data_IF_519414568061
#
_entry.id   IF_519414568061
#
_cell.length_a   1.000
_cell.length_b   1.000
_cell.length_c   1.000
_cell.angle_alpha   90.00
_cell.angle_beta   90.00
_cell.angle_gamma   90.00
#
_symmetry.space_group_name_H-M   'P 1'
#
loop_
_entity.id
_entity.type
_entity.pdbx_description
1 polymer ?
#
# COMPACT_ATOMS: atom_id res chain seq x y z
N UNK A 1 55.53 -57.87 -13.15
CA UNK A 1 55.25 -58.64 -13.72
C UNK A 1 54.11 -58.52 -14.82
N UNK A 2 55.07 -58.23 -16.36
CA UNK A 2 53.75 -58.24 -17.30
C UNK A 2 52.70 -59.14 -17.76
N UNK A 3 52.06 -59.21 -17.27
CA UNK A 3 50.05 -59.67 -17.43
C UNK A 3 50.56 -60.39 -19.24
N UNK A 4 50.38 -61.47 -19.32
CA UNK A 4 50.80 -62.53 -20.54
C UNK A 4 48.98 -62.39 -21.07
N UNK A 5 48.72 -61.20 -21.84
CA UNK A 5 47.24 -61.67 -22.62
C UNK A 5 47.73 -62.49 -24.28
N UNK A 6 47.10 -63.54 -24.07
CA UNK A 6 46.29 -64.43 -25.28
C UNK A 6 45.74 -64.07 -26.29
N UNK A 7 45.47 -63.55 -27.44
CA UNK A 7 44.61 -63.12 -27.86
C UNK A 7 43.91 -64.33 -29.39
N UNK A 8 42.67 -64.65 -29.34
CA UNK A 8 42.39 -66.03 -30.18
C UNK A 8 41.28 -65.13 -30.97
N UNK A 9 41.27 -65.81 -32.27
CA UNK A 9 39.92 -65.19 -33.37
C UNK A 9 39.47 -66.71 -33.79
N UNK A 10 38.24 -66.90 -33.57
CA UNK A 10 37.30 -67.65 -33.79
C UNK A 10 35.82 -67.61 -34.79
N UNK A 11 36.73 -68.07 -35.66
CA UNK A 11 35.48 -68.06 -36.73
C UNK A 11 35.42 -69.35 -37.69
N UNK A 12 34.24 -69.62 -38.36
CA UNK A 12 33.96 -71.10 -38.51
C UNK A 12 34.23 -71.94 -37.04
N UNK A 13 34.10 -73.32 -37.26
CA UNK A 13 34.68 -74.04 -36.46
C UNK A 13 35.96 -74.35 -36.21
N UNK A 14 36.74 -73.07 -36.70
CA UNK A 14 37.96 -73.18 -36.45
C UNK A 14 38.34 -71.65 -34.87
N UNK A 15 39.98 -72.23 -34.16
CA UNK A 15 40.57 -70.95 -33.61
C UNK A 15 41.48 -71.08 -33.68
N UNK A 16 41.94 -69.68 -33.83
CA UNK A 16 43.31 -69.54 -34.14
C UNK A 16 44.31 -68.34 -33.00
N UNK A 17 45.50 -68.97 -32.84
CA UNK A 17 46.10 -67.79 -32.07
C UNK A 17 46.52 -66.93 -32.90
N UNK A 18 46.72 -65.42 -32.56
CA UNK A 18 47.18 -64.24 -33.18
C UNK A 18 48.88 -63.98 -33.10
N UNK A 19 49.56 -64.72 -31.63
CA UNK A 19 50.82 -64.15 -31.26
C UNK A 19 51.31 -65.17 -30.73
N UNK A 20 52.77 -65.00 -31.20
CA UNK A 20 53.48 -66.69 -29.94
C UNK A 20 54.07 -65.67 -29.26
N UNK A 21 52.95 -65.87 -28.05
CA UNK A 21 53.47 -65.63 -26.64
C UNK A 21 54.04 -66.68 -25.64
N UNK A 22 54.99 -66.71 -25.06
CA UNK A 22 55.35 -67.88 -24.09
C UNK A 22 55.24 -67.91 -22.57
N UNK A 23 54.45 -68.95 -22.57
CA UNK A 23 53.57 -69.27 -21.73
C UNK A 23 54.50 -69.94 -20.79
N UNK A 24 53.98 -69.53 -19.61
CA UNK A 24 55.63 -70.21 -18.04
C UNK A 24 54.59 -71.34 -17.37
N UNK A 25 54.97 -72.48 -17.12
CA UNK A 25 54.49 -73.24 -16.26
C UNK A 25 54.17 -72.49 -14.65
N UNK A 26 52.99 -72.65 -14.47
CA UNK A 26 52.28 -71.92 -12.68
C UNK A 26 52.76 -70.41 -12.78
N UNK A 27 52.01 -69.95 -14.00
CA UNK A 27 51.60 -68.65 -13.41
C UNK A 27 50.47 -68.40 -13.32
N UNK A 28 49.90 -68.44 -12.06
CA UNK A 28 48.91 -67.72 -11.63
C UNK A 28 48.39 -66.28 -11.50
N UNK A 29 47.17 -66.00 -12.03
CA UNK A 29 46.33 -64.85 -12.39
C UNK A 29 47.14 -63.94 -13.22
N UNK A 30 47.87 -64.59 -14.03
CA UNK A 30 48.71 -63.80 -14.84
C UNK A 30 48.38 -63.73 -16.16
N UNK A 31 47.79 -64.51 -16.79
CA UNK A 31 47.43 -65.13 -17.82
C UNK A 31 45.56 -64.73 -18.74
N UNK A 32 45.82 -64.07 -19.14
CA UNK A 32 44.33 -63.26 -19.28
C UNK A 32 44.10 -64.36 -21.21
N UNK A 33 43.29 -64.91 -21.45
CA UNK A 33 42.70 -64.95 -22.76
C UNK A 33 41.97 -64.47 -23.05
N UNK A 34 41.99 -63.48 -24.28
CA UNK A 34 40.97 -62.87 -25.04
C UNK A 34 40.63 -63.48 -26.43
N UNK A 35 39.14 -63.48 -26.52
CA UNK A 35 38.32 -63.63 -27.60
C UNK A 35 37.99 -62.88 -28.72
N UNK A 36 38.21 -63.32 -30.10
CA UNK A 36 37.24 -62.44 -31.10
C UNK A 36 36.66 -63.36 -31.73
N UNK A 37 35.03 -63.03 -31.95
CA UNK A 37 34.25 -64.09 -32.27
C UNK A 37 33.68 -63.19 -33.69
N UNK A 38 33.86 -64.34 -34.65
CA UNK A 38 32.74 -63.79 -35.66
C UNK A 38 31.84 -63.83 -35.70
N UNK A 39 30.16 -63.27 -36.55
CA UNK A 39 29.21 -62.89 -36.21
C UNK A 39 28.01 -64.65 -35.94
N UNK A 40 28.95 -65.43 -36.66
CA UNK A 40 27.93 -66.61 -36.64
C UNK A 40 28.06 -67.32 -34.92
N UNK A 41 28.57 -66.58 -34.16
CA UNK A 41 28.90 -66.84 -32.62
C UNK A 41 28.20 -66.13 -31.62
N UNK A 42 27.65 -65.03 -32.39
CA UNK A 42 26.80 -63.93 -31.89
C UNK A 42 25.19 -64.34 -31.31
N UNK A 43 24.65 -64.38 -30.12
CA UNK A 43 23.66 -64.50 -29.27
C UNK A 43 24.06 -66.53 -28.71
N UNK A 44 25.28 -66.61 -28.86
CA UNK A 44 25.72 -67.96 -28.07
C UNK A 44 26.19 -67.72 -26.65
N UNK A 45 25.94 -68.43 -25.65
CA UNK A 45 26.57 -68.05 -24.47
C UNK A 45 27.83 -69.21 -24.29
N UNK A 46 29.13 -68.48 -24.80
CA UNK A 46 30.15 -68.48 -24.91
C UNK A 46 31.22 -69.01 -23.41
N UNK A 47 31.60 -70.60 -23.85
CA UNK A 47 32.48 -71.13 -23.08
C UNK A 47 33.89 -71.69 -23.22
N UNK A 48 35.42 -70.87 -22.59
CA UNK A 48 36.31 -71.65 -23.10
C UNK A 48 36.63 -72.75 -22.31
N UNK A 49 37.28 -73.71 -22.66
CA UNK A 49 37.71 -74.94 -22.63
C UNK A 49 39.46 -74.89 -22.72
N UNK A 50 39.80 -75.27 -21.45
CA UNK A 50 41.11 -75.39 -21.11
C UNK A 50 41.90 -76.45 -20.89
N UNK A 51 42.56 -77.26 -21.50
CA UNK A 51 42.99 -78.76 -21.31
C UNK A 51 44.64 -79.05 -21.40
N UNK A 52 45.29 -79.65 -20.48
CA UNK A 52 46.79 -80.38 -20.21
C UNK A 52 46.49 -81.51 -19.51
N UNK A 53 46.85 -82.76 -20.43
CA UNK A 53 47.17 -83.37 -20.07
C UNK A 53 45.30 -83.93 -19.51
N UNK A 54 45.64 -84.83 -18.65
CA UNK A 54 44.16 -85.11 -18.05
C UNK A 54 43.18 -83.86 -17.19
N UNK A 55 43.68 -82.96 -17.11
CA UNK A 55 43.38 -82.21 -16.66
C UNK A 55 42.26 -80.97 -17.71
N UNK A 56 41.24 -80.77 -17.44
CA UNK A 56 40.31 -80.06 -18.55
C UNK A 56 39.31 -79.10 -17.45
N UNK A 57 39.21 -78.02 -17.84
CA UNK A 57 38.47 -76.77 -17.43
C UNK A 57 37.56 -76.18 -18.12
N UNK A 58 36.42 -75.43 -17.83
CA UNK A 58 35.48 -74.82 -18.66
C UNK A 58 35.02 -73.57 -17.92
N UNK A 59 34.93 -72.96 -18.29
CA UNK A 59 34.76 -71.41 -18.11
C UNK A 59 34.12 -70.31 -18.73
N UNK A 60 33.02 -69.92 -18.32
CA UNK A 60 32.04 -68.70 -19.22
C UNK A 60 32.86 -67.70 -19.57
N UNK A 61 32.61 -67.19 -20.50
CA UNK A 61 33.28 -65.98 -20.99
C UNK A 61 32.48 -64.63 -20.58
N UNK A 62 33.06 -63.58 -19.74
CA UNK A 62 32.75 -62.33 -19.61
C UNK A 62 33.12 -61.22 -20.39
N UNK A 63 32.46 -60.39 -21.80
CA UNK A 63 32.66 -59.44 -22.31
C UNK A 63 34.17 -60.26 -23.14
N UNK A 64 33.62 -61.55 -23.59
CA UNK A 64 34.55 -62.34 -24.54
C UNK A 64 35.97 -62.30 -23.88
N UNK A 65 36.22 -62.49 -22.59
CA UNK A 65 37.84 -62.58 -21.87
C UNK A 65 37.33 -63.65 -20.55
N UNK A 66 38.54 -64.23 -20.44
CA UNK A 66 38.41 -64.73 -19.45
C UNK A 66 39.94 -65.35 -18.82
N UNK A 67 40.55 -65.21 -17.31
CA UNK A 67 41.36 -66.02 -16.74
C UNK A 67 41.70 -67.41 -17.25
N UNK A 68 43.07 -68.17 -17.85
CA UNK A 68 43.34 -69.15 -17.93
C UNK A 68 43.58 -69.91 -16.60
N UNK A 69 43.19 -70.95 -15.97
CA UNK A 69 42.98 -71.57 -15.00
C UNK A 69 44.72 -71.82 -15.15
N UNK A 70 45.00 -71.63 -13.84
CA UNK A 70 46.41 -72.12 -13.03
C UNK A 70 46.57 -73.74 -13.14
N UNK A 71 45.45 -74.06 -13.06
CA UNK A 71 45.26 -75.90 -13.27
C UNK A 71 45.91 -76.40 -14.25
N UNK A 72 45.77 -75.39 -15.41
CA UNK A 72 45.93 -75.82 -17.40
C UNK A 72 47.20 -75.46 -17.08
N UNK A 73 47.85 -74.55 -16.40
CA UNK A 73 49.46 -73.75 -17.26
C UNK A 73 50.47 -74.86 -15.90
N UNK A 74 50.58 -76.33 -16.45
CA UNK A 74 51.55 -76.94 -16.21
C UNK A 74 52.43 -77.23 -17.58
N UNK A 75 53.39 -77.70 -17.05
CA UNK A 75 54.49 -78.32 -17.79
C UNK A 75 53.59 -79.45 -19.15
N UNK A 76 54.16 -78.85 -20.32
CA UNK A 76 53.14 -79.73 -21.17
C UNK A 76 52.92 -79.09 -22.50
N UNK A 77 51.37 -79.19 -23.12
CA UNK A 77 50.61 -78.67 -24.28
C UNK A 77 49.69 -78.35 -24.14
N UNK A 78 49.40 -77.00 -23.42
CA UNK A 78 47.97 -76.28 -23.37
C UNK A 78 47.58 -76.23 -24.74
N UNK A 79 45.84 -77.14 -24.69
CA UNK A 79 45.22 -77.10 -25.85
C UNK A 79 43.71 -76.03 -24.88
N UNK A 80 43.57 -75.21 -26.21
CA UNK A 80 42.33 -74.64 -26.13
C UNK A 80 41.29 -74.67 -27.36
N UNK A 81 39.85 -74.59 -26.79
CA UNK A 81 38.69 -74.41 -27.38
C UNK A 81 38.10 -74.04 -26.91
N UNK A 82 36.53 -73.74 -27.64
CA UNK A 82 35.85 -72.82 -27.33
C UNK A 82 34.29 -73.28 -27.55
N UNK A 83 33.37 -73.54 -26.89
CA UNK A 83 31.79 -73.90 -27.01
C UNK A 83 31.00 -72.59 -26.74
N UNK A 84 29.90 -72.68 -27.70
CA UNK A 84 28.82 -71.64 -28.12
C UNK A 84 27.39 -72.99 -27.87
N UNK A 85 26.73 -72.42 -26.69
CA UNK A 85 25.25 -72.62 -26.33
C UNK A 85 24.41 -71.82 -26.43
N UNK A 86 23.14 -72.37 -27.41
CA UNK A 86 21.78 -71.79 -26.93
C UNK A 86 20.95 -72.42 -26.65
N UNK A 87 20.39 -72.52 -25.82
CA UNK A 87 19.52 -73.18 -25.27
C UNK A 87 17.97 -73.60 -25.78
N UNK A 88 17.64 -72.13 -26.65
CA UNK A 88 16.25 -72.40 -27.64
C UNK A 88 15.80 -71.78 -28.70
N UNK A 89 15.97 -72.23 -30.14
CA UNK A 89 15.94 -73.72 -29.84
C UNK A 89 17.34 -74.19 -29.16
N UNK A 90 17.84 -75.21 -28.93
CA UNK A 90 19.02 -75.78 -28.91
C UNK A 90 19.74 -75.77 -30.03
N UNK A 91 20.83 -74.88 -30.10
CA UNK A 91 21.95 -74.46 -30.86
C UNK A 91 23.51 -74.86 -30.36
N UNK A 92 24.24 -75.91 -30.74
CA UNK A 92 25.91 -76.13 -30.53
C UNK A 92 26.96 -75.97 -31.74
N UNK A 93 27.68 -74.70 -31.23
CA UNK A 93 28.93 -74.47 -32.12
C UNK A 93 29.55 -74.87 -31.28
N UNK A 94 31.28 -75.54 -31.69
CA UNK A 94 32.30 -75.78 -31.49
C UNK A 94 33.34 -75.44 -32.18
N UNK A 95 34.29 -75.09 -31.69
CA UNK A 95 35.58 -74.98 -32.57
C UNK A 95 36.62 -76.47 -32.51
N UNK A 96 37.01 -76.87 -33.32
CA UNK A 96 38.17 -77.76 -33.84
C UNK A 96 39.35 -77.68 -32.47
N UNK A 97 39.55 -78.28 -31.91
CA UNK A 97 40.94 -78.17 -30.71
C UNK A 97 42.25 -77.53 -31.58
N UNK A 98 42.34 -76.36 -31.07
CA UNK A 98 43.93 -75.89 -31.60
C UNK A 98 45.17 -77.12 -31.56
N UNK A 99 46.26 -76.93 -32.57
CA UNK A 99 47.37 -76.95 -32.15
C UNK A 99 47.86 -76.65 -31.08
N UNK A 100 48.18 -77.24 -29.67
CA UNK A 100 48.64 -77.12 -28.43
C UNK A 100 49.68 -75.93 -28.04
N UNK A 101 49.28 -75.27 -27.60
CA UNK A 101 50.86 -73.92 -27.06
C UNK A 101 51.26 -74.92 -26.48
N UNK A 102 52.60 -74.72 -26.22
CA UNK A 102 53.87 -75.33 -25.41
C UNK A 102 53.79 -74.38 -24.27
N UNK A 103 53.92 -75.14 -23.06
CA UNK A 103 53.78 -74.46 -21.84
C UNK A 103 55.14 -75.01 -21.29
N UNK A 104 56.12 -74.08 -21.47
CA UNK A 104 57.46 -74.34 -20.88
C UNK A 104 57.65 -74.17 -19.27
N UNK A 105 58.71 -75.27 -19.05
CA UNK A 105 59.29 -74.93 -17.78
C UNK A 105 59.28 -74.02 -16.55
N UNK A 106 58.88 -73.51 -15.69
CA UNK A 106 59.79 -72.30 -15.17
C UNK A 106 60.92 -73.30 -14.41
N UNK A 107 62.52 -72.89 -14.66
CA UNK A 107 63.36 -72.93 -13.72
C UNK A 107 63.32 -73.23 -12.11
N UNK A 108 62.61 -72.62 -11.88
CA UNK A 108 61.86 -73.09 -10.59
C UNK A 108 61.72 -74.34 -9.84
N UNK A 109 61.91 -74.81 -8.82
CA UNK A 109 61.89 -76.09 -7.81
C UNK A 109 60.25 -76.18 -7.67
N UNK A 110 59.79 -76.85 -7.60
CA UNK A 110 58.40 -77.42 -7.00
C UNK A 110 57.90 -77.05 -5.88
N UNK A 111 57.66 -75.42 -5.47
CA UNK A 111 57.02 -75.13 -4.37
C UNK A 111 55.50 -74.89 -4.41
N UNK A 112 55.21 -75.63 -3.04
CA UNK A 112 53.52 -75.53 -2.76
C UNK A 112 52.82 -74.17 -3.15
N UNK A 113 52.17 -73.92 -4.37
CA UNK A 113 51.42 -72.44 -4.77
C UNK A 113 50.52 -73.41 -4.57
N UNK A 114 49.44 -72.41 -3.28
CA UNK A 114 48.69 -72.54 -2.92
C UNK A 114 47.16 -72.29 -4.38
N UNK A 115 47.03 -73.14 -4.68
CA UNK A 115 45.89 -73.32 -6.04
C UNK A 115 44.77 -73.22 -5.54
N UNK A 116 44.17 -71.92 -5.85
CA UNK A 116 42.34 -72.02 -5.11
C UNK A 116 41.97 -72.77 -6.35
N UNK A 117 41.39 -73.70 -6.07
CA UNK A 117 40.65 -74.23 -7.06
C UNK A 117 39.61 -73.62 -8.06
N UNK A 118 39.27 -73.85 -9.29
CA UNK A 118 38.88 -73.19 -10.57
C UNK A 118 36.95 -73.18 -10.23
N UNK A 119 36.37 -72.22 -9.85
CA UNK A 119 35.14 -72.57 -9.43
C UNK A 119 34.12 -73.55 -10.30
N UNK A 120 33.62 -74.04 -10.32
CA UNK A 120 32.57 -75.15 -11.15
C UNK A 120 31.86 -74.55 -11.48
N UNK A 121 30.74 -74.79 -12.95
CA UNK A 121 30.52 -74.03 -14.11
C UNK A 121 28.78 -73.35 -13.19
N UNK A 122 28.31 -74.08 -12.45
CA UNK A 122 26.97 -73.96 -11.12
C UNK A 122 27.91 -72.72 -10.48
N UNK A 123 28.77 -72.55 -9.78
CA UNK A 123 29.84 -71.78 -9.06
C UNK A 123 29.82 -70.17 -9.30
N UNK A 124 30.52 -70.12 -11.03
CA UNK A 124 30.40 -69.50 -11.81
C UNK A 124 29.42 -68.02 -12.60
N UNK A 125 27.91 -68.95 -12.41
CA UNK A 125 26.36 -68.54 -12.43
C UNK A 125 26.21 -68.04 -10.93
N UNK A 126 26.40 -68.25 -9.91
CA UNK A 126 25.94 -67.51 -8.70
C UNK A 126 26.52 -66.73 -8.85
N UNK A 127 28.20 -66.41 -8.77
CA UNK A 127 29.06 -64.89 -8.58
C UNK A 127 28.47 -64.41 -9.20
N UNK A 128 28.17 -64.68 -10.26
CA UNK A 128 27.80 -63.40 -11.56
C UNK A 128 26.55 -63.41 -11.55
N UNK A 129 25.44 -63.73 -10.64
CA UNK A 129 24.27 -63.67 -10.76
C UNK A 129 23.97 -62.56 -9.13
N UNK A 130 25.15 -62.69 -8.10
CA UNK A 130 25.71 -61.45 -7.07
C UNK A 130 25.68 -60.50 -7.40
N UNK A 131 26.80 -60.63 -8.22
CA UNK A 131 27.98 -59.28 -8.95
C UNK A 131 25.97 -57.97 -9.65
N UNK A 132 25.27 -59.09 -9.95
CA UNK A 132 24.28 -58.44 -10.82
C UNK A 132 23.48 -58.02 -9.81
N UNK A 133 23.03 -58.45 -8.47
CA UNK A 133 22.61 -57.99 -7.92
C UNK A 133 22.72 -56.44 -6.63
N UNK A 134 24.18 -56.99 -6.28
CA UNK A 134 24.88 -55.63 -5.92
C UNK A 134 25.12 -54.21 -6.93
N UNK A 135 24.87 -54.52 -8.08
CA UNK A 135 24.93 -53.74 -8.86
C UNK A 135 23.65 -52.53 -8.59
N UNK A 136 22.57 -53.63 -9.09
CA UNK A 136 20.88 -53.42 -8.60
C UNK A 136 20.94 -52.52 -7.67
N UNK A 137 20.83 -53.20 -6.16
CA UNK A 137 21.26 -52.26 -4.83
C UNK A 137 21.71 -51.46 -4.87
N UNK A 138 22.89 -51.29 -5.13
CA UNK A 138 23.77 -49.89 -5.67
C UNK A 138 22.83 -48.43 -6.20
N UNK A 139 22.67 -49.04 -7.50
CA UNK A 139 21.26 -47.80 -8.51
C UNK A 139 20.22 -47.76 -7.39
N UNK A 140 19.62 -48.54 -6.92
CA UNK A 140 18.76 -48.11 -6.67
C UNK A 140 18.36 -47.26 -4.90
N UNK A 141 19.71 -47.57 -4.06
CA UNK A 141 19.78 -46.65 -2.61
C UNK A 141 20.09 -45.27 -3.75
N UNK A 142 20.86 -45.03 -4.86
CA UNK A 142 20.82 -43.69 -5.49
C UNK A 142 20.20 -43.03 -5.66
N UNK A 143 19.00 -44.10 -6.58
CA UNK A 143 17.66 -43.44 -6.73
C UNK A 143 17.05 -42.72 -5.67
N UNK A 144 16.78 -43.81 -4.86
CA UNK A 144 16.21 -42.77 -3.61
C UNK A 144 16.65 -41.79 -3.43
N UNK A 145 18.29 -41.87 -2.85
CA UNK A 145 18.81 -40.85 -2.47
C UNK A 145 18.24 -39.76 -3.50
N UNK A 146 18.46 -39.40 -4.55
CA UNK A 146 17.56 -38.60 -5.93
C UNK A 146 15.87 -38.10 -5.00
N UNK A 147 15.17 -39.32 -5.37
CA UNK A 147 13.93 -38.29 -4.69
C UNK A 147 13.92 -37.80 -3.56
N UNK A 148 14.67 -38.28 -2.21
CA UNK A 148 14.66 -37.33 -0.93
C UNK A 148 15.17 -36.04 -1.27
N UNK A 149 16.05 -36.05 -2.18
CA UNK A 149 16.67 -34.24 -3.13
C UNK A 149 15.36 -33.70 -3.40
N UNK A 150 15.07 -34.43 -4.01
CA UNK A 150 13.38 -33.86 -4.82
C UNK A 150 12.45 -33.44 -3.80
N UNK A 151 11.98 -34.17 -3.28
CA UNK A 151 11.41 -33.63 -2.28
C UNK A 151 11.84 -32.75 -1.20
N UNK A 152 13.01 -32.41 -0.87
CA UNK A 152 13.22 -31.08 0.14
C UNK A 152 13.08 -30.49 -0.60
N UNK A 153 13.85 -30.24 -2.24
CA UNK A 153 13.94 -29.28 -2.67
C UNK A 153 12.52 -28.55 -3.08
N UNK A 154 11.73 -29.41 -3.51
CA UNK A 154 9.84 -29.46 -3.76
C UNK A 154 9.49 -28.35 -2.10
N UNK A 155 9.51 -28.64 -1.20
CA UNK A 155 9.17 -28.04 0.11
C UNK A 155 9.88 -27.15 0.18
N UNK A 156 11.02 -26.50 -0.01
CA UNK A 156 11.71 -25.45 0.32
C UNK A 156 11.63 -24.45 -0.87
N UNK A 157 10.83 -24.98 -2.17
CA UNK A 157 10.40 -24.24 -3.26
C UNK A 157 8.90 -23.28 -2.54
N UNK A 158 8.30 -24.56 -2.11
CA UNK A 158 7.09 -23.47 -1.69
C UNK A 158 6.94 -22.65 -0.36
N UNK A 159 8.32 -22.79 0.36
CA UNK A 159 7.85 -22.10 1.43
C UNK A 159 8.48 -20.76 1.03
N UNK A 160 9.48 -20.39 -0.44
CA UNK A 160 9.35 -19.03 -0.81
C UNK A 160 8.10 -18.72 -1.02
N UNK A 161 7.23 -19.59 -1.98
CA UNK A 161 5.98 -19.04 -2.39
C UNK A 161 5.11 -17.99 -1.22
N UNK A 162 5.18 -18.91 0.16
CA UNK A 162 4.43 -17.95 0.96
C UNK A 162 4.85 -17.22 1.44
N UNK A 163 6.40 -16.56 1.62
CA UNK A 163 7.09 -15.66 2.18
C UNK A 163 6.86 -14.47 1.02
N UNK A 164 6.80 -14.78 0.07
CA UNK A 164 7.03 -14.04 -1.54
C UNK A 164 4.90 -13.18 -1.09
N UNK A 165 4.17 -13.84 -1.26
CA UNK A 165 2.81 -13.87 -1.02
C UNK A 165 2.91 -12.60 0.37
N UNK A 166 2.88 -13.16 1.15
CA UNK A 166 2.83 -12.46 2.67
C UNK A 166 3.50 -11.00 2.30
N UNK A 167 4.83 -11.30 1.89
CA UNK A 167 5.61 -9.75 1.99
C UNK A 167 4.46 -8.75 0.70
N UNK A 168 3.77 -9.60 -0.51
CA UNK A 168 3.57 -8.59 -1.15
C UNK A 168 1.84 -7.85 0.01
N UNK A 169 1.44 -8.66 0.37
CA UNK A 169 0.17 -8.26 1.29
C UNK A 169 0.50 -7.06 2.18
N UNK A 170 1.91 -7.49 2.91
CA UNK A 170 2.56 -6.16 3.74
C UNK A 170 2.39 -5.15 3.12
N UNK A 171 3.00 -5.03 1.70
CA UNK A 171 3.56 -4.52 0.94
C UNK A 171 1.82 -3.59 0.50
N UNK A 172 0.78 -4.29 0.13
CA UNK A 172 -0.12 -3.38 -0.17
C UNK A 172 -0.91 -2.47 1.31
N UNK A 173 -0.63 -3.54 2.28
CA UNK A 173 -1.55 -2.92 3.13
C UNK A 173 -0.47 -1.26 4.00
N UNK A 174 0.61 -1.06 3.57
CA UNK A 174 1.45 -0.32 3.75
C UNK A 174 0.89 1.28 2.59
N UNK A 175 0.54 0.57 1.50
CA UNK A 175 0.60 1.47 0.21
C UNK A 175 -0.78 2.30 0.65
N UNK A 176 -1.95 1.28 1.56
CA UNK A 176 -2.88 1.74 1.41
C UNK A 176 -3.15 2.68 2.39
N UNK A 177 -2.22 2.41 3.52
CA UNK A 177 -1.85 3.71 4.69
C UNK A 177 -1.62 4.64 3.90
N UNK A 178 -0.66 4.81 3.12
CA UNK A 178 -0.02 5.85 2.58
C UNK A 178 -1.42 6.85 2.24
N UNK A 179 -1.93 6.25 1.58
CA UNK A 179 -3.47 6.73 0.36
C UNK A 179 -4.21 7.17 0.81
N UNK A 180 -4.38 6.60 2.36
CA UNK A 180 -5.90 7.32 3.06
C UNK A 180 -5.77 8.16 4.28
N UNK A 181 -5.27 9.62 3.81
CA UNK A 181 -5.41 10.66 4.88
C UNK A 181 -6.20 10.50 5.32
N UNK A 182 -6.24 10.24 6.62
CA UNK A 182 -7.45 10.77 7.64
C UNK A 182 -8.13 12.00 7.83
N UNK A 183 -8.56 12.49 6.68
CA UNK A 183 -9.15 13.90 7.07
C UNK A 183 -10.43 13.99 8.37
N UNK A 184 -10.23 14.36 9.22
CA UNK A 184 -11.01 14.58 10.59
C UNK A 184 -11.84 16.03 9.98
N UNK A 185 -12.82 16.21 9.71
CA UNK A 185 -13.62 16.85 9.35
C UNK A 185 -14.46 17.41 10.34
N UNK A 186 -13.80 18.64 10.95
CA UNK A 186 -14.73 19.07 11.97
C UNK A 186 -15.58 20.16 11.45
N UNK A 187 -16.55 20.16 12.07
CA UNK A 187 -17.95 21.40 11.57
C UNK A 187 -18.49 22.11 12.69
N UNK A 188 -17.71 23.63 12.51
CA UNK A 188 -18.18 24.24 13.72
C UNK A 188 -18.97 24.88 13.78
N UNK A 189 -20.50 25.05 14.85
CA UNK A 189 -21.33 25.50 14.89
C UNK A 189 -21.58 26.63 15.81
N UNK A 190 -20.36 26.89 16.39
CA UNK A 190 -20.29 28.42 18.02
C UNK A 190 -20.26 29.89 17.27
N UNK A 191 -20.91 30.32 18.01
CA UNK A 191 -20.22 31.83 18.13
C UNK A 191 -19.28 32.33 18.67
N UNK A 192 -18.35 31.05 19.02
CA UNK A 192 -17.32 32.08 20.10
C UNK A 192 -15.89 30.91 20.66
N UNK A 193 -15.94 29.92 19.56
CA UNK A 193 -14.72 29.26 19.78
C UNK A 193 -13.64 29.35 18.95
N UNK A 194 -12.55 29.13 19.73
CA UNK A 194 -11.52 28.49 19.21
C UNK A 194 -11.01 27.13 18.64
N UNK A 195 -11.35 26.97 17.42
CA UNK A 195 -11.22 25.40 16.47
C UNK A 195 -9.66 25.30 16.89
N UNK A 196 -9.43 24.26 18.33
CA UNK A 196 -8.28 23.58 18.00
C UNK A 196 -8.25 22.36 17.33
N UNK A 197 -7.60 22.53 16.27
CA UNK A 197 -7.61 20.96 15.53
C UNK A 197 -7.00 20.37 16.05
N UNK A 198 -7.00 19.50 17.43
CA UNK A 198 -5.68 18.65 17.78
C UNK A 198 -5.80 16.95 17.34
N UNK A 199 -5.30 16.95 16.07
CA UNK A 199 -4.87 15.66 15.39
C UNK A 199 -3.62 15.66 15.43
N UNK A 200 -3.38 14.47 16.84
CA UNK A 200 -2.24 14.05 17.36
C UNK A 200 -1.38 13.15 16.31
N UNK A 201 -1.08 13.50 14.56
CA UNK A 201 0.04 12.97 14.15
C UNK A 201 1.60 13.88 14.34
N UNK A 202 2.18 12.87 14.35
CA UNK A 202 4.03 13.24 14.54
C UNK A 202 4.40 13.93 13.37
N UNK A 203 4.96 15.34 13.70
CA UNK A 203 4.81 16.29 13.00
C UNK A 203 3.93 17.24 12.07
N UNK A 204 2.91 17.01 12.85
CA UNK A 204 1.54 18.34 12.45
C UNK A 204 1.87 19.65 13.66
N UNK A 205 1.95 20.57 12.72
CA UNK A 205 1.67 21.96 13.65
C UNK A 205 0.51 21.87 14.31
N UNK A 206 0.33 22.26 16.19
CA UNK A 206 -1.19 22.36 16.78
C UNK A 206 -2.01 23.68 15.49
N UNK A 207 -2.48 23.51 14.94
CA UNK A 207 -3.08 24.67 14.75
C UNK A 207 -4.67 25.38 15.26
N UNK A 208 -4.53 26.02 15.26
CA UNK A 208 -5.59 27.33 16.13
C UNK A 208 -5.81 28.71 15.45
N UNK A 209 -7.46 28.92 15.42
CA UNK A 209 -8.16 29.87 14.30
C UNK A 209 -8.82 30.26 15.36
N UNK A 210 -8.67 31.54 15.69
CA UNK A 210 -9.78 32.42 16.49
C UNK A 210 -10.31 33.69 15.90
N UNK A 211 -11.43 34.10 16.40
CA UNK A 211 -11.99 35.33 15.73
C UNK A 211 -13.11 35.90 16.70
N UNK A 212 -13.52 36.93 16.83
CA UNK A 212 -15.08 37.16 17.37
C UNK A 212 -15.97 37.35 16.27
N UNK A 213 -17.04 37.33 16.63
CA UNK A 213 -18.16 37.37 15.76
C UNK A 213 -19.42 37.90 16.33
N UNK A 214 -20.37 38.81 15.01
CA UNK A 214 -21.53 39.32 15.72
C UNK A 214 -21.98 39.22 15.09
N UNK A 215 -23.73 38.98 15.50
CA UNK A 215 -25.13 38.69 14.68
C UNK A 215 -25.98 39.78 14.26
N UNK A 216 -25.92 40.53 13.59
CA UNK A 216 -26.89 41.67 13.34
C UNK A 216 -28.40 40.75 13.05
N UNK A 217 -28.81 41.78 13.96
CA UNK A 217 -30.39 41.27 13.60
C UNK A 217 -31.76 41.60 12.49
N UNK A 218 -31.32 42.70 12.10
CA UNK A 218 -32.17 43.38 10.70
C UNK A 218 -31.74 43.08 9.65
N UNK A 219 -32.61 42.55 8.51
CA UNK A 219 -33.12 41.91 7.39
C UNK A 219 -32.70 43.02 6.61
N UNK A 220 -32.21 43.68 5.28
CA UNK A 220 -32.30 44.62 4.57
C UNK A 220 -31.88 45.83 5.27
N UNK A 221 -30.87 46.27 6.13
CA UNK A 221 -30.50 47.30 6.58
C UNK A 221 -29.75 47.84 5.78
N UNK A 222 -29.03 47.03 4.45
CA UNK A 222 -28.35 48.00 3.15
C UNK A 222 -29.39 48.43 2.19
N UNK A 223 -30.78 48.32 2.70
CA UNK A 223 -31.91 48.41 1.23
C UNK A 223 -31.60 47.99 -0.01
N UNK A 224 -31.02 46.55 -0.17
CA UNK A 224 -30.50 46.00 -1.52
C UNK A 224 -31.80 45.66 -1.90
N UNK A 225 -32.91 45.27 -1.40
CA UNK A 225 -34.30 44.57 -1.79
C UNK A 225 -34.99 45.87 -1.59
N UNK A 226 -34.60 47.07 -1.70
CA UNK A 226 -35.37 48.17 -1.68
C UNK A 226 -35.80 48.57 -0.73
N UNK A 227 -37.48 48.83 -0.40
CA UNK A 227 -38.15 49.38 1.05
C UNK A 227 -38.81 47.98 1.53
N UNK A 228 -38.31 46.92 0.94
CA UNK A 228 -38.71 45.59 1.54
C UNK A 228 -38.25 45.10 3.24
N UNK A 229 -39.50 44.97 4.21
CA UNK A 229 -40.01 44.91 5.47
C UNK A 229 -39.56 45.92 6.58
N UNK A 230 -39.52 47.24 5.57
CA UNK A 230 -39.23 48.86 6.06
C UNK A 230 -40.75 49.43 5.85
N UNK A 231 -41.17 49.99 6.48
CA UNK A 231 -43.09 51.04 7.04
C UNK A 231 -42.39 52.07 7.31
N UNK A 232 -43.28 52.75 6.15
CA UNK A 232 -43.41 54.28 6.76
C UNK A 232 -44.37 54.81 7.85
N UNK A 233 -44.07 55.91 8.65
CA UNK A 233 -45.31 56.34 9.35
C UNK A 233 -44.72 57.90 9.12
N UNK A 234 -45.94 58.71 8.91
CA UNK A 234 -45.92 59.86 8.47
C UNK A 234 -45.21 60.21 7.45
N UNK A 235 -44.94 59.38 6.96
CA UNK A 235 -43.72 60.13 5.56
C UNK A 235 -44.34 59.26 4.62
N UNK A 236 -43.52 59.70 2.67
CA UNK A 236 -43.18 58.12 2.20
C UNK A 236 -42.18 58.06 1.99
N UNK A 237 -41.78 56.02 1.85
CA UNK A 237 -40.44 55.87 1.66
C UNK A 237 -40.08 55.17 0.29
N UNK A 238 -39.16 55.58 -0.04
CA UNK A 238 -38.75 54.86 -1.11
C UNK A 238 -36.84 54.55 -0.91
N UNK A 239 -36.60 53.60 -1.78
CA UNK A 239 -35.25 52.91 -2.03
C UNK A 239 -34.58 52.59 -3.39
N UNK A 240 -33.21 53.40 -3.79
CA UNK A 240 -32.49 53.04 -4.89
C UNK A 240 -30.99 53.66 -4.89
N UNK A 241 -30.28 53.07 -5.38
CA UNK A 241 -28.56 53.22 -4.81
C UNK A 241 -28.37 52.63 -3.65
N UNK A 242 -28.78 51.88 -2.85
CA UNK A 242 -28.88 51.59 -1.46
C UNK A 242 -28.95 52.74 -0.70
N UNK A 243 -29.44 53.67 -0.91
CA UNK A 243 -30.17 54.94 -0.24
C UNK A 243 -31.63 54.55 -0.18
N UNK A 244 -32.07 54.52 0.98
CA UNK A 244 -33.44 54.76 1.54
C UNK A 244 -33.59 56.25 1.71
N UNK A 245 -34.62 56.86 1.23
CA UNK A 245 -35.06 58.34 1.32
C UNK A 245 -36.32 58.41 1.80
N UNK A 246 -36.67 59.07 3.07
CA UNK A 246 -38.04 59.44 3.44
C UNK A 246 -38.33 60.63 3.62
N UNK A 247 -39.38 61.34 2.87
CA UNK A 247 -40.16 62.17 3.40
C UNK A 247 -41.11 62.70 3.61
N UNK A 248 -41.15 63.24 4.30
CA UNK A 248 -42.35 64.11 5.31
C UNK A 248 -43.22 64.38 4.47
N UNK A 249 -44.70 63.64 5.15
CA UNK A 249 -46.10 64.34 4.28
C UNK A 249 -46.85 65.07 4.83
N UNK A 250 -46.83 65.85 6.26
CA UNK A 250 -47.49 66.91 6.78
C UNK A 250 -48.38 66.43 7.50
N UNK A 251 -47.90 64.97 7.91
CA UNK A 251 -49.34 64.28 9.27
C UNK A 251 -48.73 64.62 10.17
N UNK A 252 -47.32 64.90 10.48
CA UNK A 252 -46.47 64.65 11.90
C UNK A 252 -45.33 65.25 11.32
N UNK A 253 -44.97 65.88 12.89
CA UNK A 253 -43.40 66.57 13.28
C UNK A 253 -42.29 65.60 12.53
N UNK A 254 -42.41 63.78 13.00
CA UNK A 254 -41.78 63.15 12.80
C UNK A 254 -42.28 61.90 11.49
N UNK A 255 -41.29 62.67 10.62
CA UNK A 255 -41.31 61.76 9.63
C UNK A 255 -40.20 60.75 9.53
N UNK A 256 -40.83 59.40 9.51
CA UNK A 256 -39.86 57.83 10.21
C UNK A 256 -40.09 56.88 8.91
N UNK A 257 -39.22 56.38 8.89
CA UNK A 257 -39.08 54.63 8.47
C UNK A 257 -39.23 53.80 9.53
N UNK A 258 -39.77 52.80 9.91
CA UNK A 258 -39.46 52.05 10.78
C UNK A 258 -38.92 50.34 10.42
N UNK A 259 -38.31 49.58 11.22
CA UNK A 259 -38.41 48.28 10.62
C UNK A 259 -38.80 46.84 12.12
N UNK A 260 -39.31 46.24 11.54
CA UNK A 260 -39.89 45.33 13.03
C UNK A 260 -39.13 43.73 12.59
N UNK A 261 -38.39 43.93 13.96
CA UNK A 261 -37.37 42.36 13.70
C UNK A 261 -38.44 41.15 14.64
N UNK A 262 -38.09 40.16 14.93
CA UNK A 262 -38.02 39.34 15.54
C UNK A 262 -37.75 39.27 17.38
N UNK A 263 -38.11 38.95 18.29
CA UNK A 263 -38.31 39.07 19.54
C UNK A 263 -36.88 39.53 20.56
N UNK A 264 -36.86 40.62 21.37
CA UNK A 264 -36.19 41.12 21.84
C UNK A 264 -35.25 40.08 23.18
N UNK A 265 -33.63 39.84 22.67
CA UNK A 265 -33.22 39.22 23.89
C UNK A 265 -33.42 40.33 25.45
N UNK A 266 -33.93 39.50 26.14
CA UNK A 266 -34.59 40.26 27.44
C UNK A 266 -33.52 40.76 28.50
N UNK A 267 -33.30 41.97 28.65
CA UNK A 267 -32.18 42.46 29.84
C UNK A 267 -31.07 42.80 28.99
N UNK A 268 -31.08 42.65 27.64
CA UNK A 268 -29.70 42.87 26.71
C UNK A 268 -29.29 43.93 26.69
N UNK A 269 -28.41 44.15 25.52
CA UNK A 269 -27.87 45.55 25.13
C UNK A 269 -27.82 45.17 23.82
N UNK A 270 -27.89 46.50 23.04
CA UNK A 270 -28.04 46.69 21.62
C UNK A 270 -27.15 47.76 20.92
N UNK A 271 -25.78 47.14 20.53
CA UNK A 271 -25.33 48.20 19.25
C UNK A 271 -26.15 48.67 18.02
N UNK A 272 -26.86 49.90 18.43
CA UNK A 272 -27.26 50.49 16.96
C UNK A 272 -25.87 51.17 16.17
N UNK A 273 -26.92 51.36 15.04
CA UNK A 273 -26.13 52.52 13.98
C UNK A 273 -26.66 53.01 12.90
N UNK A 274 -26.42 53.72 12.31
CA UNK A 274 -27.48 54.16 11.07
C UNK A 274 -26.54 55.54 10.27
N UNK A 275 -26.34 55.70 9.35
CA UNK A 275 -25.74 56.90 8.87
C UNK A 275 -26.99 57.79 7.80
N UNK A 276 -27.15 59.33 8.30
CA UNK A 276 -28.40 59.81 8.20
C UNK A 276 -27.60 60.93 7.58
N UNK A 277 -28.63 61.89 6.89
CA UNK A 277 -28.73 63.18 6.62
C UNK A 277 -29.82 63.92 6.16
N UNK A 278 -29.76 65.19 6.73
CA UNK A 278 -31.10 66.09 5.96
C UNK A 278 -30.34 66.62 4.35
N UNK A 279 -31.35 66.07 3.37
CA UNK A 279 -31.46 66.63 2.03
C UNK A 279 -32.17 68.44 1.92
N UNK A 280 -32.91 68.48 2.74
CA UNK A 280 -33.81 69.70 2.64
C UNK A 280 -33.49 70.63 3.48
N UNK A 281 -33.23 71.57 3.26
CA UNK A 281 -33.55 72.79 4.21
C UNK A 281 -34.55 73.13 5.02
N UNK A 282 -34.41 73.72 6.09
CA UNK A 282 -35.45 73.79 7.24
C UNK A 282 -34.95 74.82 8.14
N UNK A 283 -36.29 75.65 8.66
CA UNK A 283 -35.82 76.46 9.43
C UNK A 283 -36.30 75.71 11.32
N UNK A 284 -35.99 76.79 12.14
CA UNK A 284 -35.69 76.28 13.46
C UNK A 284 -34.73 75.25 13.58
N UNK A 285 -35.83 74.32 14.77
CA UNK A 285 -34.54 73.39 15.31
C UNK A 285 -35.00 71.75 14.62
N UNK A 286 -34.41 70.91 14.12
CA UNK A 286 -34.39 69.57 13.75
C UNK A 286 -33.40 68.68 14.40
N UNK A 287 -33.69 67.29 14.01
CA UNK A 287 -32.95 66.48 14.48
C UNK A 287 -33.15 65.00 13.34
N UNK A 288 -31.92 65.06 13.17
CA UNK A 288 -31.80 63.60 12.69
C UNK A 288 -31.54 62.25 13.79
N UNK A 289 -31.83 61.18 13.62
CA UNK A 289 -32.12 59.74 14.63
C UNK A 289 -32.16 58.69 14.34
N UNK A 290 -31.62 58.02 15.38
CA UNK A 290 -31.61 56.70 15.26
C UNK A 290 -32.58 56.13 16.21
N UNK A 291 -33.67 55.05 16.30
CA UNK A 291 -34.12 54.76 17.86
C UNK A 291 -34.27 53.25 17.32
N UNK A 292 -34.13 52.57 18.86
CA UNK A 292 -34.72 50.81 19.06
C UNK A 292 -35.70 51.00 19.88
N UNK A 293 -36.92 50.63 19.81
CA UNK A 293 -37.91 50.10 21.15
C UNK A 293 -38.36 48.88 20.71
N UNK A 294 -39.01 48.37 22.01
CA UNK A 294 -39.83 47.33 22.03
C UNK A 294 -41.15 47.77 21.60
N UNK A 295 -41.80 47.10 20.29
CA UNK A 295 -43.42 47.12 20.24
C UNK A 295 -44.17 47.70 21.23
N UNK A 296 -43.81 46.96 22.77
CA UNK A 296 -45.08 47.27 23.39
C UNK A 296 -44.65 48.11 24.45
N UNK A 297 -43.16 48.46 24.84
CA UNK A 297 -42.94 49.05 25.76
C UNK A 297 -41.13 49.57 25.43
N UNK A 298 -40.77 50.22 26.42
CA UNK A 298 -39.43 50.85 26.32
C UNK A 298 -38.66 51.38 25.28
N UNK A 299 -37.93 52.24 24.86
CA UNK A 299 -37.56 52.94 23.79
C UNK A 299 -36.00 53.17 24.13
N UNK A 300 -35.36 53.41 23.35
CA UNK A 300 -33.94 54.37 23.38
C UNK A 300 -33.89 54.99 22.27
N UNK A 301 -33.36 56.46 22.07
CA UNK A 301 -32.84 56.95 21.23
C UNK A 301 -31.84 57.46 21.00
N UNK A 302 -30.94 57.70 19.95
CA UNK A 302 -29.69 58.47 19.63
C UNK A 302 -29.70 59.61 18.75
N UNK A 303 -29.50 60.63 18.73
CA UNK A 303 -29.84 61.75 17.62
C UNK A 303 -28.72 63.12 17.31
N UNK A 304 -28.45 63.29 16.72
CA UNK A 304 -28.05 64.75 15.69
C UNK A 304 -29.16 65.86 16.29
N UNK A 305 -28.55 66.92 16.85
CA UNK A 305 -29.31 68.06 16.78
C UNK A 305 -28.67 69.07 15.45
N UNK A 306 -29.84 69.95 15.03
CA UNK A 306 -29.18 71.13 14.17
C UNK A 306 -28.27 70.30 12.75
N UNK A 307 -29.07 69.80 12.21
CA UNK A 307 -27.88 68.90 11.32
C UNK A 307 -27.81 69.86 9.92
N UNK A 308 -26.57 70.09 9.84
CA UNK A 308 -26.06 70.06 8.46
C UNK A 308 -26.68 69.79 7.32
N UNK A 309 -27.12 70.43 6.67
CA UNK A 309 -27.99 70.18 5.19
C UNK A 309 -26.71 69.54 4.42
N UNK A 310 -27.14 68.10 3.87
CA UNK A 310 -26.33 67.14 2.58
C UNK A 310 -25.17 66.48 3.35
N UNK A 311 -25.03 67.04 5.17
CA UNK A 311 -23.85 66.39 5.49
C UNK A 311 -24.28 65.07 6.10
N UNK A 312 -23.72 64.06 6.12
CA UNK A 312 -23.73 62.48 6.19
C UNK A 312 -23.36 62.71 7.89
N UNK A 313 -24.09 61.85 8.24
CA UNK A 313 -23.66 61.92 10.05
C UNK A 313 -23.98 60.18 10.42
N UNK A 314 -22.92 59.91 10.81
CA UNK A 314 -23.11 58.69 11.75
C UNK A 314 -23.07 58.49 13.07
N UNK A 315 -24.75 58.10 13.11
CA UNK A 315 -25.71 58.06 14.53
C UNK A 315 -25.11 56.66 15.29
N UNK A 316 -24.58 56.37 16.16
CA UNK A 316 -24.58 55.82 17.04
C UNK A 316 -24.02 55.37 18.92
N UNK A 317 -24.95 54.05 18.60
CA UNK A 317 -24.90 54.11 20.53
C UNK A 317 -25.16 52.64 20.81
N UNK A 318 -25.02 52.07 22.08
CA UNK A 318 -25.46 51.32 23.04
C UNK A 318 -26.51 51.61 23.63
N UNK A 319 -27.85 51.05 23.29
CA UNK A 319 -29.23 50.96 23.74
C UNK A 319 -28.92 49.94 25.13
N UNK A 320 -29.75 49.91 26.50
CA UNK A 320 -30.21 49.47 27.50
C UNK A 320 -31.03 48.74 27.07
N UNK A 321 -31.53 47.76 27.35
CA UNK A 321 -33.01 46.94 26.49
C UNK A 321 -33.54 46.39 27.44
N UNK A 322 -32.97 46.58 29.14
CA UNK A 322 -33.89 45.87 29.98
C UNK A 322 -35.33 46.27 30.28
N UNK A 323 -35.66 47.56 29.85
CA UNK A 323 -37.01 48.18 29.53
C UNK A 323 -38.01 47.58 28.34
N UNK A 324 -37.58 47.52 27.53
CA UNK A 324 -37.95 46.91 26.13
C UNK A 324 -39.27 45.62 26.74
N UNK A 325 -39.94 45.42 25.23
CA UNK A 325 -40.88 44.65 25.67
C UNK A 325 -41.84 44.31 24.09
N UNK A 326 -41.99 43.09 23.98
CA UNK A 326 -42.19 42.78 22.23
C UNK A 326 -41.20 42.35 21.52
N UNK A 327 -41.41 42.51 20.05
CA UNK A 327 -40.60 42.71 19.39
C UNK A 327 -39.77 43.88 19.20
N UNK A 328 -38.09 43.76 18.64
CA UNK A 328 -37.54 45.08 18.05
C UNK A 328 -38.21 45.70 17.00
N UNK A 329 -38.47 46.69 17.12
CA UNK A 329 -38.36 47.74 15.84
C UNK A 329 -37.03 48.82 16.04
N UNK A 330 -36.55 48.77 15.08
CA UNK A 330 -35.46 50.39 14.89
C UNK A 330 -36.03 51.14 13.85
N UNK A 331 -36.02 52.42 13.97
CA UNK A 331 -37.28 53.04 13.30
C UNK A 331 -35.72 54.41 13.08
N UNK A 332 -35.59 55.08 11.94
CA UNK A 332 -34.65 55.81 11.44
C UNK A 332 -36.47 57.02 11.29
N UNK A 333 -35.69 58.26 11.83
CA UNK A 333 -36.49 59.58 11.87
C UNK A 333 -35.93 60.82 12.10
N UNK A 334 -36.51 62.00 11.08
CA UNK A 334 -36.03 63.75 11.40
C UNK A 334 -37.61 63.88 12.28
N UNK A 335 -37.06 64.78 13.34
CA UNK A 335 -37.68 65.37 14.05
C UNK A 335 -37.36 66.98 13.69
N UNK A 336 -39.16 67.41 13.31
CA UNK A 336 -39.21 69.02 13.46
C UNK A 336 -40.32 69.72 14.03
N UNK A 337 -40.08 70.90 14.17
CA UNK A 337 -41.13 71.81 15.45
C UNK A 337 -42.93 71.37 14.82
N UNK A 338 -43.00 71.00 14.27
CA UNK A 338 -44.55 70.55 13.64
C UNK A 338 -44.69 69.84 12.38
N UNK A 339 -45.87 69.62 12.07
CA UNK A 339 -46.32 68.75 10.99
C UNK A 339 -45.92 69.35 9.40
N UNK A 340 -46.34 70.82 9.21
CA UNK A 340 -46.33 71.61 8.29
C UNK A 340 -44.58 71.75 8.16
N UNK A 341 -43.80 72.14 8.99
CA UNK A 341 -42.63 72.30 8.58
C UNK A 341 -42.20 70.93 8.51
N UNK A 342 -42.73 69.59 8.81
CA UNK A 342 -41.97 68.43 8.50
C UNK A 342 -42.09 68.01 7.20
N UNK A 343 -43.31 68.94 6.76
CA UNK A 343 -44.21 68.67 4.61
C UNK A 343 -42.69 68.88 4.03
N UNK A 344 -42.32 67.62 3.05
CA UNK A 344 -41.56 67.91 1.94
C UNK A 344 -40.09 67.80 2.43
N UNK A 345 -39.78 67.61 3.91
CA UNK A 345 -38.49 67.11 4.37
C UNK A 345 -37.79 66.19 4.00
N UNK A 346 -36.93 66.04 3.05
CA UNK A 346 -36.21 64.84 3.02
C UNK A 346 -35.05 64.64 3.76
N UNK A 347 -35.36 62.87 4.42
CA UNK A 347 -33.97 62.17 4.75
C UNK A 347 -33.72 61.42 4.46
N UNK A 348 -32.34 61.26 3.92
CA UNK A 348 -31.61 59.94 3.23
C UNK A 348 -30.37 59.15 4.28
N UNK A 349 -30.80 58.05 3.89
CA UNK A 349 -29.78 56.93 4.68
C UNK A 349 -29.33 56.05 3.67
N UNK A 350 -28.00 56.03 4.22
CA UNK A 350 -26.65 55.79 3.35
C UNK A 350 -26.96 53.79 3.76
N UNK A 351 -27.44 52.98 3.07
CA UNK A 351 -27.21 51.79 2.84
C UNK A 351 -25.97 50.89 2.64
N UNK A 352 -24.67 51.31 2.30
CA UNK A 352 -23.77 50.93 1.75
C UNK A 352 -23.01 51.32 3.08
N UNK A 353 -23.09 51.82 4.53
CA UNK A 353 -23.07 51.86 5.61
C UNK A 353 -23.75 50.84 6.87
N UNK A 354 -24.75 50.83 6.10
CA UNK A 354 -26.39 49.84 6.84
C UNK A 354 -26.80 50.55 8.18
N UNK A 355 -27.76 50.17 8.20
CA UNK A 355 -28.85 50.05 10.02
C UNK A 355 -28.39 48.70 10.54
N UNK A 356 -28.20 48.55 11.77
CA UNK A 356 -27.40 47.63 12.31
C UNK A 356 -28.71 47.92 14.05
N UNK A 357 -28.84 46.87 14.56
CA UNK A 357 -29.19 46.52 15.88
C UNK A 357 -28.37 45.36 16.15
N UNK A 358 -27.03 45.03 16.78
CA UNK A 358 -26.52 43.85 17.19
C UNK A 358 -26.86 43.64 18.58
N UNK A 359 -27.06 42.45 19.16
CA UNK A 359 -27.28 41.85 20.49
C UNK A 359 -25.77 42.20 21.07
N UNK A 360 -24.96 42.84 22.37
CA UNK A 360 -23.59 42.40 22.75
C UNK A 360 -23.80 42.12 23.94
N UNK A 361 -25.05 41.85 24.63
CA UNK A 361 -25.06 41.08 25.79
C UNK A 361 -24.57 39.54 25.45
N UNK A 362 -23.62 39.08 26.50
CA UNK A 362 -23.20 37.50 26.30
C UNK A 362 -22.21 37.47 25.10
N UNK A 363 -21.90 38.68 24.63
CA UNK A 363 -20.79 38.54 23.30
C UNK A 363 -19.34 39.23 23.75
N UNK A 364 -18.29 39.32 23.44
CA UNK A 364 -16.75 39.68 23.54
C UNK A 364 -17.02 41.27 23.38
N UNK A 365 -18.07 41.97 22.80
CA UNK A 365 -18.63 43.37 22.80
C UNK A 365 -19.28 43.58 24.03
N UNK A 366 -19.84 43.01 24.92
CA UNK A 366 -21.17 43.54 26.28
C UNK A 366 -20.08 44.80 26.89
N UNK A 367 -18.61 44.84 27.03
CA UNK A 367 -18.18 45.74 27.63
C UNK A 367 -17.33 46.73 27.22
N UNK A 368 -17.21 46.49 25.62
CA UNK A 368 -16.23 47.56 24.51
C UNK A 368 -17.40 48.60 24.88
N UNK A 369 -16.21 49.63 24.58
CA UNK A 369 -16.70 51.07 24.44
C UNK A 369 -17.63 51.20 22.87
N UNK A 370 -18.47 51.52 22.81
CA UNK A 370 -19.70 52.35 21.40
C UNK A 370 -19.11 52.94 20.04
N UNK A 371 -17.34 53.09 20.53
CA UNK A 371 -16.82 53.47 19.87
C UNK A 371 -15.90 52.38 19.47
N UNK A 372 -15.00 51.70 20.20
CA UNK A 372 -14.27 50.58 19.59
C UNK A 372 -15.41 49.18 18.94
N UNK A 373 -16.79 49.32 19.23
CA UNK A 373 -17.73 48.50 18.38
C UNK A 373 -17.73 49.00 17.03
N UNK A 374 -18.10 50.59 17.13
CA UNK A 374 -18.26 50.88 15.59
C UNK A 374 -17.04 50.77 14.62
N UNK A 375 -15.64 51.14 15.49
CA UNK A 375 -14.61 50.64 14.45
C UNK A 375 -14.58 49.33 14.12
N UNK A 376 -15.12 48.49 14.10
CA UNK A 376 -15.00 47.02 13.33
C UNK A 376 -16.11 46.78 12.67
N UNK A 377 -16.80 47.80 12.82
CA UNK A 377 -18.29 48.08 11.27
C UNK A 377 -18.10 49.15 10.46
N UNK A 378 -17.74 48.64 9.20
CA UNK A 378 -17.69 49.45 7.73
C UNK A 378 -18.19 49.43 7.25
N UNK A 379 -19.31 48.45 6.89
CA UNK A 379 -20.32 47.98 6.02
C UNK A 379 -21.21 47.29 6.34
N UNK A 380 -22.40 47.25 5.90
CA UNK A 380 -23.71 46.34 6.13
C UNK A 380 -23.24 44.99 6.33
N UNK A 381 -23.67 44.04 6.94
CA UNK A 381 -23.91 42.35 6.54
C UNK A 381 -25.01 41.61 7.48
N UNK A 382 -25.99 40.84 6.78
CA UNK A 382 -27.06 40.45 7.30
C UNK A 382 -26.21 39.46 7.73
N UNK A 383 -26.75 39.03 9.20
CA UNK A 383 -26.81 37.24 9.64
C UNK A 383 -25.67 37.62 10.76
N UNK A 384 -24.85 36.19 10.52
CA UNK A 384 -23.69 36.10 11.40
C UNK A 384 -22.19 36.60 10.54
N UNK A 385 -21.21 37.76 10.88
CA UNK A 385 -19.50 38.12 10.60
C UNK A 385 -18.94 37.77 11.49
N UNK A 386 -18.08 37.31 11.13
CA UNK A 386 -16.21 37.74 11.83
C UNK A 386 -16.57 39.45 11.44
N UNK A 387 -15.84 39.99 12.95
CA UNK A 387 -15.74 41.50 12.71
C UNK A 387 -14.31 41.83 13.22
N UNK A 388 -14.10 40.83 13.95
CA UNK A 388 -12.29 41.42 14.17
C UNK A 388 -11.00 40.37 13.31
N UNK A 389 -10.05 41.13 13.45
CA UNK A 389 -9.27 39.92 12.91
C UNK A 389 -8.92 38.29 13.41
N UNK A 390 -9.31 37.74 12.21
CA UNK A 390 -8.35 36.07 12.45
C UNK A 390 -7.47 35.51 12.83
N UNK A 391 -7.03 35.61 14.02
CA UNK A 391 -5.66 35.30 14.61
C UNK A 391 -5.90 33.40 13.97
N UNK A 392 -4.45 32.93 13.18
CA UNK A 392 -4.08 31.78 13.11
C UNK A 392 -2.60 31.43 13.23
N UNK A 393 -2.59 30.62 14.62
CA UNK A 393 -1.48 30.39 15.46
C UNK A 393 -0.99 28.74 15.17
N UNK A 394 0.12 28.71 14.50
CA UNK A 394 0.73 27.27 14.44
C UNK A 394 1.83 27.20 14.93
N UNK A 395 1.65 26.01 16.25
CA UNK A 395 2.59 25.44 17.26
C UNK A 395 3.24 24.42 16.71
N UNK A 396 4.57 24.34 16.27
CA UNK A 396 5.51 23.16 16.13
C UNK A 396 6.05 22.75 17.08
N UNK A 397 6.04 21.65 17.46
CA UNK A 397 7.27 20.44 18.40
C UNK A 397 8.34 21.02 17.72
N UNK A 398 8.96 21.12 19.29
CA UNK A 398 10.77 20.67 18.26
C UNK A 398 10.97 18.96 18.11
N UNK A 399 11.65 18.90 16.65
CA UNK A 399 11.43 17.35 16.48
C UNK A 399 13.31 17.39 17.32
N UNK A 400 13.47 18.05 17.87
CA UNK A 400 14.84 17.60 18.44
C UNK A 400 14.77 17.93 19.70
N UNK A 401 14.97 17.27 21.02
CA UNK A 401 15.58 17.64 22.23
C UNK A 401 16.54 17.77 22.69
N UNK A 402 17.52 17.91 22.75
CA UNK A 402 18.78 18.03 23.09
C UNK A 402 19.49 17.49 24.13
#
# INVERSE_FOLDING_TARGET
MAIQNISFSVGGQKIKYSTFTRIVANSVNVVTATFSFTQEWENYIKKAIFSIGDISKTLILTENTVEIPSECLTLGTLCVSVVGVIDEPYSRLTTEKMHGIPVIGSGALNGDTVNVPTPTEGEQVVLLAQSAVDTVDSALSVANGIDAKATQALSTANGIDAKATQALADAQAAINAVNAPDFSTTTLTALSQIATVTDSYSGVAEFTASGNTMQQVLVNGDFAQGTTGWTADSASISAANKILTITGNGLSAFPQAGKTEARIIVNGKYFIKGRCRLNTAYAGTAFLAVQIKGTTGGSFVQKIQDPIVGTWYDIYAIADASTFSGNIRVILYGQFADAATANGKVIEVDGNVGVFAIPTTGTPFENKATSEINANISEYWGGLKSVEKVEVVSRGRNLFDG
#
